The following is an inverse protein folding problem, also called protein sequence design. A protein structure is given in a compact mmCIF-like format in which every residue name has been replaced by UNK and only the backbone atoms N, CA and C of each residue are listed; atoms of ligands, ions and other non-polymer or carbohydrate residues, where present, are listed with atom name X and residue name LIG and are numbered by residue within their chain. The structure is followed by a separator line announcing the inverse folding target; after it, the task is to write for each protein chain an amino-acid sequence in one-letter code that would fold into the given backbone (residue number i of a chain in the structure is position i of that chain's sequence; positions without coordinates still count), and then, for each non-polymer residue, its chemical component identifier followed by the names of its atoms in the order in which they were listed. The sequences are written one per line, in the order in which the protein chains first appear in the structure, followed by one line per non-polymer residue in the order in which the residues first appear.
data_IF_504560179771
#
_entry.id   IF_504560179771
#
_cell.length_a   1.000
_cell.length_b   1.000
_cell.length_c   1.000
_cell.angle_alpha   90.00
_cell.angle_beta   90.00
_cell.angle_gamma   90.00
#
_symmetry.space_group_name_H-M   'P 1'
#
loop_
_entity.id
_entity.type
_entity.pdbx_description
1 polymer ?
#
# COMPACT_ATOMS: atom_id res chain seq x y z
N UNK A 1 -0.77 7.90 -14.61
CA UNK A 1 -2.07 8.13 -14.38
C UNK A 1 -2.74 7.07 -13.72
N UNK A 2 -2.84 6.89 -12.56
CA UNK A 2 -3.47 5.59 -11.91
C UNK A 2 -4.49 5.56 -12.66
N UNK A 3 -5.02 4.39 -13.25
CA UNK A 3 -6.48 4.31 -13.86
C UNK A 3 -7.33 3.73 -12.79
N UNK A 4 -8.88 4.15 -13.13
CA UNK A 4 -10.17 4.01 -12.36
C UNK A 4 -10.51 2.53 -11.56
N UNK A 5 -9.58 1.63 -11.91
CA UNK A 5 -9.61 0.37 -11.48
C UNK A 5 -8.29 -0.12 -10.16
N UNK A 6 -7.48 0.75 -10.59
CA UNK A 6 -6.43 1.27 -9.41
C UNK A 6 -7.18 1.50 -7.80
N UNK A 7 -7.56 2.90 -8.39
CA UNK A 7 -8.30 3.64 -7.10
C UNK A 7 -9.91 2.97 -6.87
N UNK A 8 -10.00 2.27 -7.39
CA UNK A 8 -11.19 1.61 -6.83
C UNK A 8 -10.61 0.14 -6.20
N UNK A 9 -9.60 -0.46 -6.07
CA UNK A 9 -9.19 -1.33 -5.60
C UNK A 9 -8.48 -0.80 -4.36
N UNK A 10 -7.93 0.59 -4.46
CA UNK A 10 -7.09 0.86 -3.12
C UNK A 10 -8.28 1.49 -2.37
N UNK A 11 -9.40 1.97 -2.98
CA UNK A 11 -10.55 2.78 -1.73
C UNK A 11 -11.23 1.68 -1.05
N UNK A 12 -11.43 -0.06 -2.12
CA UNK A 12 -11.76 -0.92 -1.60
C UNK A 12 -10.75 -2.05 -0.04
N UNK A 13 -9.49 -1.46 -0.59
CA UNK A 13 -8.89 -2.37 0.24
C UNK A 13 -8.95 -2.08 1.58
N UNK A 14 -8.26 -0.35 1.83
CA UNK A 14 -8.37 0.69 2.50
C UNK A 14 -9.49 0.52 3.50
N UNK A 15 -10.92 0.26 3.12
CA UNK A 15 -11.71 0.27 3.71
C UNK A 15 -12.01 -0.76 4.56
N UNK A 16 -11.40 -1.96 3.97
CA UNK A 16 -11.79 -3.26 4.16
C UNK A 16 -10.98 -3.40 5.32
N UNK A 17 -9.18 -2.54 5.50
CA UNK A 17 -8.96 -2.66 6.83
C UNK A 17 -9.25 -2.02 7.90
N UNK A 18 -10.02 -0.83 7.15
CA UNK A 18 -10.78 0.09 8.30
C UNK A 18 -12.01 -0.87 9.11
N UNK A 19 -13.24 -1.42 8.36
CA UNK A 19 -13.78 -2.43 8.70
C UNK A 19 -13.12 -3.38 9.90
N UNK A 20 -12.21 -3.62 9.57
CA UNK A 20 -11.56 -4.94 10.48
C UNK A 20 -11.41 -4.09 11.97
N UNK A 21 -10.28 -3.40 11.20
CA UNK A 21 -9.97 -3.15 12.91
C UNK A 21 -11.07 -2.23 13.69
N UNK A 22 -12.36 -1.98 12.95
CA UNK A 22 -13.69 -1.54 13.46
C UNK A 22 -14.32 -2.92 14.66
N UNK A 23 -14.18 -4.17 13.42
CA UNK A 23 -14.72 -5.40 14.25
C UNK A 23 -13.82 -6.05 14.97
N UNK A 24 -12.64 -6.08 15.13
CA UNK A 24 -11.37 -6.52 16.03
C UNK A 24 -11.38 -5.17 17.12
N UNK A 25 -11.86 -4.33 17.52
CA UNK A 25 -11.93 -3.40 18.29
C UNK A 25 -13.35 -3.42 19.37
N UNK A 26 -14.12 -3.96 19.17
CA UNK A 26 -15.38 -4.35 19.63
C UNK A 26 -15.37 -5.20 20.31
N UNK A 27 -14.15 -6.94 20.01
CA UNK A 27 -13.94 -8.00 20.38
C UNK A 27 -13.02 -7.78 21.85
N UNK A 28 -12.08 -6.79 21.54
CA UNK A 28 -11.13 -6.43 22.17
C UNK A 28 -11.18 -6.23 23.32
N UNK A 29 -9.82 -6.36 24.08
CA UNK A 29 -9.73 -5.45 25.77
C UNK A 29 -9.22 -4.74 25.54
N UNK A 30 -9.46 -3.67 27.18
CA UNK A 30 -8.98 -2.27 26.89
C UNK A 30 -8.06 -1.14 26.17
N UNK A 31 -6.82 -1.97 26.45
CA UNK A 31 -5.61 -1.70 25.99
C UNK A 31 -5.48 -1.74 24.07
N UNK A 32 -6.29 -2.95 23.88
CA UNK A 32 -5.71 -2.75 22.21
C UNK A 32 -6.95 -2.05 21.51
N UNK A 33 -8.19 -1.97 22.32
CA UNK A 33 -9.18 -0.94 22.22
C UNK A 33 -8.76 0.56 21.85
N UNK A 34 -8.06 1.12 22.76
CA UNK A 34 -7.55 2.13 22.61
C UNK A 34 -6.30 2.05 21.82
N UNK A 35 -5.91 1.52 21.14
CA UNK A 35 -4.38 1.26 20.51
C UNK A 35 -5.32 1.51 19.16
N UNK A 36 -6.67 0.52 18.66
CA UNK A 36 -7.10 0.85 17.59
C UNK A 36 -7.72 2.17 17.11
N UNK A 37 -8.25 2.67 18.34
CA UNK A 37 -9.08 4.34 18.40
C UNK A 37 -7.24 4.85 17.98
N UNK A 38 -6.76 5.33 18.51
CA UNK A 38 -5.37 6.08 17.86
C UNK A 38 -4.78 5.18 16.37
N UNK A 39 -5.46 4.97 16.16
CA UNK A 39 -4.86 4.79 14.53
C UNK A 39 -5.47 5.42 13.61
N UNK A 40 -5.33 6.06 13.00
CA UNK A 40 -6.30 7.34 11.72
C UNK A 40 -5.62 6.73 10.52
N UNK A 41 -6.83 6.33 10.05
CA UNK A 41 -6.30 6.13 8.05
C UNK A 41 -6.42 7.91 7.51
N UNK A 42 -5.41 7.89 7.03
CA UNK A 42 -5.18 8.86 5.99
C UNK A 42 -5.25 8.21 4.49
N UNK A 43 -5.71 9.43 3.71
CA UNK A 43 -5.89 9.08 2.32
C UNK A 43 -4.00 9.39 1.77
N UNK A 44 -3.89 9.50 0.40
CA UNK A 44 -2.54 9.69 0.39
C UNK A 44 -2.39 11.19 0.46
N UNK A 45 -1.23 10.69 1.31
CA UNK A 45 -0.81 11.91 1.63
C UNK A 45 1.07 11.62 1.73
N UNK A 46 1.39 12.90 0.69
CA UNK A 46 3.01 12.78 0.81
C UNK A 46 4.25 11.95 1.80
N UNK A 47 4.68 11.33 2.04
CA UNK A 47 5.50 10.59 3.07
C UNK A 47 6.64 11.72 2.66
N UNK A 48 7.38 12.37 3.17
CA UNK A 48 8.32 12.83 3.18
C UNK A 48 9.55 12.00 3.51
N UNK A 49 10.13 11.18 2.85
CA UNK A 49 11.64 10.29 3.06
C UNK A 49 12.60 11.18 3.94
N UNK A 50 13.20 10.78 4.88
CA UNK A 50 14.28 11.82 5.67
C UNK A 50 15.66 11.87 4.80
N UNK A 51 15.95 13.25 4.31
CA UNK A 51 16.80 13.48 3.62
C UNK A 51 16.91 13.63 2.20
N UNK A 52 15.69 12.96 1.09
CA UNK A 52 15.03 12.78 0.16
C UNK A 52 14.03 14.15 -0.04
N UNK A 53 14.77 14.80 -1.50
CA UNK A 53 13.56 15.77 -1.71
C UNK A 53 12.53 14.95 -2.50
N UNK A 54 12.21 13.81 -2.10
CA UNK A 54 11.27 12.76 -2.94
C UNK A 54 9.96 12.70 -1.82
N UNK A 55 9.00 12.66 -2.66
CA UNK A 55 7.76 12.36 -1.83
C UNK A 55 7.24 11.38 -2.47
N UNK A 56 6.84 10.29 -1.65
CA UNK A 56 5.85 9.52 -1.91
C UNK A 56 4.55 9.54 -1.61
N UNK A 57 3.58 8.83 -2.88
CA UNK A 57 2.26 9.39 -2.67
C UNK A 57 2.20 7.51 -2.63
N UNK A 58 1.81 7.29 -1.20
CA UNK A 58 0.68 6.16 -1.53
C UNK A 58 -0.65 5.56 -1.81
N UNK A 59 -1.32 4.16 -1.70
CA UNK A 59 -2.39 4.54 -2.27
C UNK A 59 -3.30 4.15 -0.77
N UNK A 60 -2.44 4.03 0.27
CA UNK A 60 -3.27 4.21 1.68
C UNK A 60 -2.32 4.43 2.87
N UNK A 61 -2.78 4.14 3.82
CA UNK A 61 -1.87 4.65 5.28
C UNK A 61 -2.70 4.88 6.16
N UNK A 62 -2.24 3.75 7.52
CA UNK A 62 -2.71 3.87 8.96
C UNK A 62 -1.86 4.56 9.83
N UNK A 63 -1.59 5.47 10.45
CA UNK A 63 -0.98 6.29 11.39
C UNK A 63 -1.44 5.90 12.68
N UNK A 64 0.00 5.72 13.72
CA UNK A 64 -0.94 5.79 14.88
C UNK A 64 -0.53 7.10 15.78
N UNK A 65 -1.75 8.07 15.96
CA UNK A 65 -1.74 9.61 17.17
C UNK A 65 -0.52 9.31 17.83
N UNK A 66 0.23 10.62 17.37
CA UNK A 66 1.35 11.18 18.07
C UNK A 66 3.02 10.63 17.00
N UNK A 67 2.89 10.04 16.26
CA UNK A 67 3.67 9.08 15.08
C UNK A 67 3.78 10.50 13.78
N UNK A 68 5.24 10.14 13.39
CA UNK A 68 5.26 11.08 12.30
C UNK A 68 4.97 10.57 11.12
N UNK A 69 5.32 9.27 11.18
CA UNK A 69 5.18 8.08 9.91
C UNK A 69 4.07 7.42 10.35
N UNK A 70 3.98 6.57 8.83
CA UNK A 70 2.68 5.77 8.77
C UNK A 70 3.37 4.57 9.53
N UNK A 71 2.64 3.63 10.01
CA UNK A 71 3.43 2.62 10.40
C UNK A 71 3.23 1.55 9.05
N UNK A 72 1.66 1.57 8.59
CA UNK A 72 1.40 0.59 7.42
C UNK A 72 1.08 1.20 6.41
N UNK A 73 1.32 1.02 5.93
CA UNK A 73 1.35 1.70 4.37
C UNK A 73 0.51 0.40 3.18
N UNK A 74 -0.44 0.09 2.70
CA UNK A 74 -0.44 -0.28 1.31
C UNK A 74 -0.60 0.38 0.07
N UNK A 75 0.07 -0.50 -0.47
CA UNK A 75 0.33 -0.05 -1.98
C UNK A 75 -0.48 -0.94 -2.85
N UNK A 76 -0.58 -0.65 -4.11
CA UNK A 76 -1.28 -1.66 -5.38
C UNK A 76 -0.47 -1.04 -6.33
N UNK A 77 -0.43 -2.48 -7.09
CA UNK A 77 0.35 -2.48 -8.28
C UNK A 77 -0.84 -2.81 -9.21
N UNK A 78 -0.66 -2.46 -10.57
CA UNK A 78 -1.04 -3.20 -12.30
C UNK A 78 0.16 -3.93 -12.76
N UNK A 79 0.04 -4.98 -12.85
CA UNK A 79 1.19 -6.09 -13.89
C UNK A 79 2.83 -5.55 -14.30
N UNK A 80 2.39 -4.27 -14.72
CA UNK A 80 3.75 -3.93 -15.46
C UNK A 80 4.32 -2.91 -13.99
N UNK A 81 3.83 -2.47 -12.83
CA UNK A 81 4.48 -1.90 -11.95
C UNK A 81 5.18 -2.66 -10.58
N UNK A 82 5.58 -4.48 -10.56
CA UNK A 82 5.41 -5.01 -9.22
C UNK A 82 6.80 -4.27 -9.11
N UNK A 83 8.05 -4.07 -9.80
CA UNK A 83 9.43 -4.11 -9.52
C UNK A 83 9.36 -2.30 -8.98
N UNK A 84 8.77 -1.67 -9.46
CA UNK A 84 8.38 -0.38 -9.13
C UNK A 84 7.88 -0.34 -7.15
N UNK A 85 6.95 -1.55 -7.01
CA UNK A 85 6.58 -1.60 -6.00
C UNK A 85 7.43 -1.53 -5.07
N UNK A 86 8.24 -3.14 -5.60
CA UNK A 86 9.26 -3.18 -4.68
C UNK A 86 10.34 -2.43 -3.84
N UNK A 87 10.84 -1.64 -5.14
CA UNK A 87 11.59 -0.37 -4.65
C UNK A 87 10.78 0.34 -3.99
N UNK A 88 9.57 0.82 -3.99
CA UNK A 88 8.57 1.67 -3.61
C UNK A 88 8.72 1.19 -1.78
N UNK A 89 8.84 0.19 -1.70
CA UNK A 89 8.38 -0.62 -0.29
C UNK A 89 9.63 -0.50 0.54
N UNK A 90 10.98 -0.81 -0.57
CA UNK A 90 12.29 -0.41 0.35
C UNK A 90 12.44 1.06 0.65
N UNK A 91 11.86 2.38 -0.19
CA UNK A 91 12.18 3.58 -0.03
C UNK A 91 11.29 3.55 1.13
N UNK A 92 10.35 3.29 1.37
CA UNK A 92 9.44 4.06 2.23
C UNK A 92 9.92 3.32 3.91
N UNK A 93 10.48 1.53 3.63
CA UNK A 93 11.06 1.57 5.18
C UNK A 93 12.55 1.43 5.25
N UNK A 94 13.18 2.05 4.17
CA UNK A 94 14.73 2.04 4.47
C UNK A 94 14.42 3.77 4.42
N UNK A 95 13.70 4.76 3.95
CA UNK A 95 13.98 6.32 3.70
C UNK A 95 12.73 6.89 4.71
N UNK A 96 12.04 6.18 5.54
CA UNK A 96 11.62 6.11 6.87
C UNK A 96 12.52 6.14 8.34
N UNK A 97 13.54 5.44 8.07
CA UNK A 97 14.01 4.74 8.88
C UNK A 97 13.64 3.76 10.01
N UNK A 98 12.98 3.26 9.34
CA UNK A 98 12.16 2.50 10.49
C UNK A 98 10.92 2.35 10.87
N UNK A 99 10.67 3.79 10.70
CA UNK A 99 9.15 4.09 10.94
C UNK A 99 7.74 3.51 10.29
N UNK A 100 8.11 3.66 9.26
CA UNK A 100 7.09 2.40 8.44
C UNK A 100 7.37 1.28 8.64
N UNK A 101 6.62 0.58 9.51
CA UNK A 101 7.09 -1.03 9.73
C UNK A 101 6.61 -2.12 8.74
N UNK A 102 5.85 -1.75 8.13
CA UNK A 102 4.97 -2.59 7.22
C UNK A 102 4.23 -2.36 5.59
N UNK A 103 4.93 -2.60 4.51
CA UNK A 103 4.41 -2.14 3.26
C UNK A 103 3.67 -3.57 2.40
N UNK A 104 2.63 -3.35 2.01
CA UNK A 104 1.80 -4.56 1.79
C UNK A 104 1.59 -4.11 0.15
N UNK A 105 1.75 -4.88 -0.59
CA UNK A 105 1.88 -4.71 -1.97
C UNK A 105 0.96 -6.06 -2.94
N UNK A 106 -0.38 -5.30 -3.70
CA UNK A 106 -0.79 -6.30 -4.04
C UNK A 106 -0.92 -6.22 -5.79
N UNK A 107 -0.51 -7.13 -6.01
CA UNK A 107 -0.43 -7.20 -8.03
C UNK A 107 -2.13 -7.68 -7.96
N UNK A 108 -2.43 -6.84 -8.73
CA UNK A 108 -3.56 -6.42 -8.98
C UNK A 108 -3.97 -6.21 -10.78
N UNK A 109 -3.80 -8.00 -11.61
CA UNK A 109 -3.96 -7.96 -12.97
C UNK A 109 -4.46 -9.45 -13.32
N UNK A 110 -4.72 -10.04 -14.55
CA UNK A 110 -4.89 -10.81 -14.75
C UNK A 110 -3.63 -11.63 -15.34
N UNK A 111 -2.84 -12.13 -15.14
CA UNK A 111 -1.21 -13.02 -15.03
C UNK A 111 -1.67 -13.21 -16.68
N UNK A 112 -3.22 -14.26 -17.30
CA UNK A 112 -2.99 -14.45 -18.82
C UNK A 112 -2.83 -13.32 -19.81
N UNK A 113 -2.85 -12.31 -19.58
CA UNK A 113 -2.77 -11.20 -20.99
C UNK A 113 -0.68 -11.03 -21.14
N UNK A 114 -0.28 -11.48 -19.99
CA UNK A 114 1.40 -11.66 -20.03
C UNK A 114 1.84 -13.00 -21.13
N UNK A 115 1.14 -13.98 -21.13
CA UNK A 115 1.21 -15.40 -22.36
C UNK A 115 0.66 -14.81 -23.73
N UNK A 116 0.22 -14.07 -23.61
CA UNK A 116 -0.96 -13.94 -24.83
C UNK A 116 -0.17 -12.77 -25.86
N UNK A 117 0.61 -12.03 -24.83
CA UNK A 117 1.75 -10.99 -25.71
C UNK A 117 3.34 -12.01 -26.40
N UNK A 118 3.20 -12.84 -25.97
CA UNK A 118 4.92 -13.51 -26.18
C UNK A 118 4.51 -15.00 -27.14
N UNK A 119 2.91 -15.42 -27.51
CA UNK A 119 2.90 -16.24 -28.17
C UNK A 119 3.04 -15.61 -30.04
N UNK A 120 2.86 -14.75 -30.71
CA UNK A 120 2.90 -14.98 -31.76
C UNK A 120 4.03 -14.08 -32.44
N UNK A 121 5.27 -14.38 -31.63
CA UNK A 121 6.60 -14.19 -32.67
C UNK A 121 7.55 -15.68 -31.97
N UNK A 122 6.90 -16.80 -33.06
CA UNK A 122 8.17 -17.46 -33.13
C UNK A 122 7.74 -17.98 -35.10
N UNK A 123 8.27 -16.94 -36.00
CA UNK A 123 7.86 -17.28 -37.62
C UNK A 123 9.60 -17.52 -37.51
N UNK A 124 10.01 -18.26 -38.53
CA UNK A 124 11.50 -18.65 -39.20
C UNK A 124 12.22 -19.33 -38.12
N UNK A 125 12.76 -20.71 -38.11
CA UNK A 125 13.08 -21.68 -39.26
C UNK A 125 12.53 -23.06 -39.00
#
# INVERSE_FOLDING_TARGET
MPGAIHQFIARKVNHLIETQLVTIKETSNGPTKQLIQDIEQLASRRIQLYGASNHCESDGQFLLKGSYFPGVVPEMAYSEGFISLQTKAEDLIVGSSGHTQLVIGLETGNKQSYKSRLGDQILFD
#
